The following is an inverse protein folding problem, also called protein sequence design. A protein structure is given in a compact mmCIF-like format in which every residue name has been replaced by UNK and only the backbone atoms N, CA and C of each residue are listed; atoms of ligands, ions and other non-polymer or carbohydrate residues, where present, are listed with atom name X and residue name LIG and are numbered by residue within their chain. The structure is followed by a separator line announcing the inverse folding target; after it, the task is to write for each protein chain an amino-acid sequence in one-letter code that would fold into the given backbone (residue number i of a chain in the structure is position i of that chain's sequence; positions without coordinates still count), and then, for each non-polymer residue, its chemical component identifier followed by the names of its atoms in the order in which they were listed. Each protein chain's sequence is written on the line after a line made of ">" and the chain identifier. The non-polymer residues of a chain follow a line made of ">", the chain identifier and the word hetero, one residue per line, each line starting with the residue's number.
data_IF_522620298909
#
_entry.id   IF_522620298909
#
_cell.length_a   1.000
_cell.length_b   1.000
_cell.length_c   1.000
_cell.angle_alpha   90.00
_cell.angle_beta   90.00
_cell.angle_gamma   90.00
#
_symmetry.space_group_name_H-M   'P 1'
#
loop_
_entity.id
_entity.type
_entity.pdbx_description
1 polymer ?
#
# COMPACT_ATOMS: atom_id res chain seq x y z
N UNK A 1 52.17 -28.73 -1.17
CA UNK A 1 51.82 -29.22 -2.54
C UNK A 1 50.37 -28.33 -3.14
N UNK A 2 50.35 -27.61 -4.22
CA UNK A 2 49.47 -27.69 -5.54
C UNK A 2 48.21 -28.27 -5.59
N UNK A 3 47.39 -26.78 -5.85
CA UNK A 3 46.73 -26.26 -6.74
C UNK A 3 45.52 -27.29 -7.39
N UNK A 4 44.80 -26.35 -8.09
CA UNK A 4 43.53 -26.95 -8.87
C UNK A 4 42.09 -25.97 -9.12
N UNK A 5 42.22 -24.56 -9.11
CA UNK A 5 41.84 -24.22 -10.30
C UNK A 5 40.63 -24.72 -10.89
N UNK A 6 40.09 -23.51 -10.99
CA UNK A 6 38.99 -22.58 -12.47
C UNK A 6 37.69 -23.85 -12.89
N UNK A 7 36.81 -23.11 -12.71
CA UNK A 7 36.03 -22.33 -14.41
C UNK A 7 34.82 -21.99 -13.78
N UNK A 8 34.50 -20.58 -14.09
CA UNK A 8 33.95 -20.26 -15.33
C UNK A 8 33.01 -21.36 -16.06
N UNK A 9 31.55 -20.48 -16.40
CA UNK A 9 30.88 -20.36 -17.24
C UNK A 9 29.55 -19.82 -16.72
N UNK A 10 29.27 -18.56 -17.28
CA UNK A 10 28.85 -17.64 -18.07
C UNK A 10 27.54 -17.80 -18.75
N UNK A 11 26.55 -16.71 -18.24
CA UNK A 11 25.48 -16.16 -19.46
C UNK A 11 25.29 -16.96 -20.38
N UNK A 12 24.13 -17.30 -20.77
CA UNK A 12 23.54 -17.66 -21.92
C UNK A 12 21.95 -16.34 -21.89
N UNK A 13 22.38 -15.46 -23.23
CA UNK A 13 22.52 -15.40 -23.97
C UNK A 13 20.52 -15.62 -24.11
N UNK A 14 19.78 -14.38 -24.66
CA UNK A 14 19.80 -14.22 -26.23
C UNK A 14 19.80 -12.56 -26.35
N UNK A 15 20.98 -12.04 -26.77
CA UNK A 15 21.10 -10.42 -27.07
C UNK A 15 19.98 -10.44 -28.69
N UNK A 16 19.19 -9.22 -29.04
CA UNK A 16 18.73 -9.00 -30.30
C UNK A 16 18.08 -7.62 -30.16
N UNK A 17 18.30 -6.69 -29.78
CA UNK A 17 19.05 -5.71 -30.59
C UNK A 17 17.91 -4.97 -31.73
N UNK A 18 17.27 -3.60 -31.28
CA UNK A 18 16.48 -2.62 -32.26
C UNK A 18 15.96 -3.28 -33.56
N UNK A 19 15.43 -1.97 -34.16
CA UNK A 19 14.74 -0.23 -33.51
C UNK A 19 13.20 -0.01 -33.68
N UNK A 20 13.03 1.36 -33.45
CA UNK A 20 11.78 1.97 -33.86
C UNK A 20 12.09 2.68 -35.33
N UNK A 21 10.53 2.74 -35.94
CA UNK A 21 10.81 3.65 -37.63
C UNK A 21 9.01 3.06 -37.58
N UNK A 22 8.24 4.61 -37.61
CA UNK A 22 7.83 5.69 -38.50
C UNK A 22 7.16 5.10 -39.55
N UNK A 23 6.19 5.73 -40.21
CA UNK A 23 5.53 6.49 -41.00
C UNK A 23 5.09 4.95 -42.22
N UNK A 24 3.41 4.69 -42.33
CA UNK A 24 3.16 5.89 -43.40
C UNK A 24 1.71 5.43 -43.75
N UNK A 25 0.93 6.00 -44.42
CA UNK A 25 0.15 6.13 -45.54
C UNK A 25 -0.78 4.70 -46.00
N UNK A 26 -2.48 5.35 -44.95
CA UNK A 26 -3.22 4.85 -46.55
C UNK A 26 -4.47 6.07 -46.43
N UNK A 27 -4.52 6.78 -47.44
CA UNK A 27 -4.82 7.76 -47.61
C UNK A 27 -6.30 7.36 -48.34
N UNK A 28 -7.52 7.96 -48.18
CA UNK A 28 -8.24 8.01 -49.25
C UNK A 28 -9.26 9.46 -49.00
N UNK A 29 -9.21 10.47 -49.10
CA UNK A 29 -10.22 11.95 -49.47
C UNK A 29 -11.33 11.72 -49.52
N UNK A 30 -12.07 12.55 -49.07
CA UNK A 30 -13.16 13.50 -49.85
C UNK A 30 -13.78 14.33 -48.70
N UNK A 31 -14.71 15.60 -48.90
CA UNK A 31 -14.17 16.80 -48.01
C UNK A 31 -15.87 17.03 -47.67
N UNK A 32 -16.02 17.96 -46.63
CA UNK A 32 -17.22 18.72 -46.62
C UNK A 32 -18.13 18.89 -46.18
N UNK A 33 -18.56 18.84 -44.68
CA UNK A 33 -19.55 20.56 -44.21
C UNK A 33 -19.32 20.36 -42.81
N UNK A 34 -19.66 22.19 -42.65
CA UNK A 34 -19.25 22.12 -41.41
C UNK A 34 -20.40 21.76 -39.80
N UNK A 35 -20.07 21.54 -39.23
CA UNK A 35 -20.72 22.74 -37.99
C UNK A 35 -19.46 22.82 -36.69
N UNK A 36 -19.81 23.83 -35.92
CA UNK A 36 -18.87 24.03 -34.85
C UNK A 36 -19.33 23.59 -33.97
N UNK A 37 -18.24 22.72 -32.61
CA UNK A 37 -18.26 23.13 -31.08
C UNK A 37 -16.73 23.04 -30.55
N UNK A 38 -16.18 24.07 -30.61
CA UNK A 38 -14.92 23.78 -29.90
C UNK A 38 -14.49 24.02 -28.22
N UNK A 39 -14.41 22.89 -27.46
CA UNK A 39 -14.08 23.20 -26.42
C UNK A 39 -13.43 21.90 -25.72
N UNK A 40 -12.12 22.12 -25.80
CA UNK A 40 -11.53 22.52 -24.79
C UNK A 40 -10.98 20.73 -23.51
N UNK A 41 -9.40 21.00 -23.87
CA UNK A 41 -9.16 19.42 -22.98
C UNK A 41 -8.99 19.41 -21.20
N UNK A 42 -9.49 18.54 -21.22
CA UNK A 42 -9.42 18.24 -19.51
C UNK A 42 -9.65 19.79 -18.56
N UNK A 43 -10.76 19.11 -17.42
CA UNK A 43 -10.16 18.51 -16.34
C UNK A 43 -10.85 17.33 -15.60
N UNK A 44 -9.61 16.09 -15.52
CA UNK A 44 -10.27 15.04 -14.50
C UNK A 44 -10.94 15.83 -12.78
N UNK A 45 -12.36 15.91 -13.29
CA UNK A 45 -13.08 15.80 -11.81
C UNK A 45 -12.57 15.62 -11.05
N UNK A 46 -11.74 16.32 -9.68
CA UNK A 46 -11.52 15.52 -8.65
C UNK A 46 -12.93 14.25 -8.22
N UNK A 47 -12.79 13.74 -7.84
CA UNK A 47 -13.61 12.92 -6.96
C UNK A 47 -12.82 13.03 -5.77
N UNK A 48 -13.86 14.53 -5.17
CA UNK A 48 -14.19 15.15 -3.77
C UNK A 48 -14.79 14.05 -2.85
N UNK A 49 -14.13 13.24 -2.20
CA UNK A 49 -15.43 12.52 -1.31
C UNK A 49 -16.46 13.48 -0.34
N UNK A 50 -17.39 13.24 -1.06
CA UNK A 50 -18.58 13.69 -0.76
C UNK A 50 -18.76 12.97 0.49
N UNK A 51 -18.02 13.22 1.76
CA UNK A 51 -17.86 12.96 3.40
C UNK A 51 -19.69 14.17 3.90
N UNK A 52 -21.05 14.19 3.21
CA UNK A 52 -21.37 15.10 4.11
C UNK A 52 -21.04 15.14 5.34
N UNK A 53 -20.96 16.97 5.87
CA UNK A 53 -20.71 17.16 6.82
C UNK A 53 -21.81 16.73 7.68
N UNK A 54 -21.55 15.37 8.61
CA UNK A 54 -22.08 15.35 9.77
C UNK A 54 -20.97 15.01 10.87
N UNK A 55 -20.79 15.11 11.90
CA UNK A 55 -19.99 14.83 13.05
C UNK A 55 -19.12 13.36 12.72
N UNK A 56 -17.89 13.32 12.57
CA UNK A 56 -17.05 12.34 12.65
C UNK A 56 -16.71 11.84 13.97
N UNK A 57 -17.47 10.75 14.74
CA UNK A 57 -17.39 10.53 16.01
C UNK A 57 -16.54 9.02 16.01
N UNK A 58 -15.58 8.76 16.98
CA UNK A 58 -15.05 7.43 17.00
C UNK A 58 -15.49 6.38 16.60
N UNK A 59 -16.70 6.30 17.06
CA UNK A 59 -17.66 4.99 16.32
C UNK A 59 -17.56 4.71 14.80
N UNK A 60 -17.43 6.07 14.09
CA UNK A 60 -17.53 6.00 12.55
C UNK A 60 -16.06 5.87 12.01
N UNK A 61 -15.02 5.23 12.39
CA UNK A 61 -13.42 4.79 12.54
C UNK A 61 -13.91 3.31 12.19
N UNK A 62 -13.41 2.41 11.68
CA UNK A 62 -12.65 1.25 10.82
C UNK A 62 -11.78 0.97 11.68
N UNK A 63 -12.10 0.53 13.29
CA UNK A 63 -10.99 0.33 14.38
C UNK A 63 -10.88 -1.45 14.01
N UNK A 64 -9.70 -1.30 13.98
CA UNK A 64 -8.98 -2.53 14.05
C UNK A 64 -8.69 -3.33 15.33
N UNK A 65 -9.19 -4.98 15.63
CA UNK A 65 -9.24 -5.71 16.85
C UNK A 65 -8.11 -5.59 17.94
N UNK A 66 -8.04 -4.59 18.72
CA UNK A 66 -7.12 -4.58 19.86
C UNK A 66 -6.28 -5.50 20.69
N UNK A 67 -4.79 -5.72 20.89
CA UNK A 67 -4.71 -7.00 21.50
C UNK A 67 -5.21 -6.58 23.16
N UNK A 68 -5.82 -7.46 23.78
CA UNK A 68 -5.89 -7.39 24.99
C UNK A 68 -5.01 -8.30 26.28
N UNK A 69 -4.92 -8.26 27.28
CA UNK A 69 -3.74 -8.94 28.32
C UNK A 69 -4.21 -8.66 29.27
N UNK A 70 -5.00 -9.84 30.70
CA UNK A 70 -4.85 -9.43 31.60
C UNK A 70 -3.73 -8.96 32.54
N UNK A 71 -3.83 -8.24 33.61
CA UNK A 71 -3.33 -7.05 34.12
C UNK A 71 -2.00 -8.16 35.12
N UNK A 72 -2.54 -9.17 35.39
CA UNK A 72 -2.03 -10.09 36.04
C UNK A 72 -0.55 -10.91 35.34
N UNK A 73 -0.74 -10.29 33.32
CA UNK A 73 0.45 -11.18 32.59
C UNK A 73 1.92 -10.21 32.82
N UNK A 74 2.90 -11.23 33.11
CA UNK A 74 3.97 -10.43 33.14
C UNK A 74 4.51 -9.67 32.04
N UNK A 75 5.18 -8.81 31.92
CA UNK A 75 5.93 -7.53 30.84
C UNK A 75 6.39 -8.40 30.11
N UNK A 76 7.29 -9.15 30.17
CA UNK A 76 7.92 -10.02 29.09
C UNK A 76 6.94 -10.69 27.87
N UNK A 77 5.88 -11.52 28.68
CA UNK A 77 4.45 -12.51 27.68
C UNK A 77 4.03 -11.04 27.28
N UNK A 78 3.64 -10.01 27.46
CA UNK A 78 3.23 -9.09 27.29
C UNK A 78 3.86 -8.17 25.76
N UNK A 79 4.67 -8.30 26.31
CA UNK A 79 6.19 -7.76 24.83
C UNK A 79 6.26 -8.91 23.74
N UNK A 80 6.22 -9.89 24.51
CA UNK A 80 6.31 -10.78 22.92
C UNK A 80 4.85 -10.80 22.25
N UNK A 81 3.96 -10.87 22.75
CA UNK A 81 2.47 -10.66 21.67
C UNK A 81 2.38 -9.52 21.57
N UNK A 82 2.74 -8.61 22.08
CA UNK A 82 2.80 -6.80 21.26
C UNK A 82 4.10 -7.51 19.72
N UNK A 83 4.99 -7.95 19.81
CA UNK A 83 6.50 -8.44 18.43
C UNK A 83 5.16 -8.83 17.80
N UNK A 84 5.16 -10.32 18.22
CA UNK A 84 3.74 -11.18 17.71
C UNK A 84 2.76 -10.86 16.60
N UNK A 85 2.08 -9.56 17.01
CA UNK A 85 1.09 -9.49 16.60
C UNK A 85 1.43 -7.66 15.73
N UNK A 86 2.69 -7.72 16.17
CA UNK A 86 3.33 -6.26 14.95
C UNK A 86 2.03 -4.97 15.90
N UNK A 87 2.04 -5.16 17.32
CA UNK A 87 1.06 -3.77 17.51
C UNK A 87 1.69 -2.55 18.64
N UNK A 88 1.82 -1.96 18.52
CA UNK A 88 2.44 -0.95 19.21
C UNK A 88 1.76 -0.17 20.64
N UNK A 89 0.72 -0.84 20.87
CA UNK A 89 -0.21 -0.99 21.81
C UNK A 89 -1.19 -2.11 22.38
N UNK A 90 -1.15 -1.86 24.03
CA UNK A 90 -2.03 -2.87 24.04
C UNK A 90 -3.15 -2.75 25.23
N UNK A 91 -4.15 -3.13 25.58
CA UNK A 91 -5.08 -2.98 26.79
C UNK A 91 -4.76 -4.23 27.51
N UNK A 92 -5.21 -2.96 29.08
CA UNK A 92 -4.95 -4.15 29.75
C UNK A 92 -6.30 -3.92 30.77
N UNK A 93 -6.28 -5.84 31.33
CA UNK A 93 -7.88 -5.72 31.26
C UNK A 93 -8.08 -6.37 33.02
N UNK A 94 -8.53 -5.86 34.10
CA UNK A 94 -8.37 -6.15 35.25
C UNK A 94 -9.25 -7.64 35.55
N UNK A 95 -9.42 -8.37 36.54
CA UNK A 95 -10.36 -9.46 36.88
C UNK A 95 -11.56 -9.40 36.68
N UNK A 96 -12.22 -8.19 36.60
CA UNK A 96 -13.47 -8.07 36.40
C UNK A 96 -13.99 -7.95 34.61
N UNK A 97 -12.71 -8.03 34.02
CA UNK A 97 -12.99 -7.74 32.66
C UNK A 97 -13.03 -6.73 32.14
N UNK A 98 -12.69 -5.42 33.00
CA UNK A 98 -12.84 -4.02 32.92
C UNK A 98 -11.67 -3.84 32.26
N UNK A 99 -11.12 -2.73 31.69
CA UNK A 99 -10.17 -1.76 31.35
C UNK A 99 -9.17 -1.39 32.67
N UNK A 100 -8.13 -1.72 32.81
CA UNK A 100 -7.31 -1.22 33.69
C UNK A 100 -6.48 -0.43 33.35
N UNK A 101 -5.34 -0.97 32.09
CA UNK A 101 -4.73 0.47 31.58
C UNK A 101 -4.86 0.19 30.08
N UNK A 102 -3.72 1.14 29.72
CA UNK A 102 -2.67 0.76 28.05
C UNK A 102 -0.86 0.85 28.29
N UNK A 103 -0.83 -0.02 27.78
CA UNK A 103 0.86 -0.30 27.71
C UNK A 103 1.31 -0.19 26.05
N UNK A 104 2.42 1.14 25.91
CA UNK A 104 2.53 0.85 24.38
C UNK A 104 4.48 0.62 24.97
N UNK A 105 4.85 0.21 23.20
CA UNK A 105 6.71 0.16 23.62
C UNK A 105 7.27 1.46 23.44
N UNK A 106 6.50 2.64 22.97
CA UNK A 106 7.41 3.60 23.36
C UNK A 106 7.31 4.41 24.26
N UNK A 107 8.16 5.38 24.89
CA UNK A 107 8.61 6.25 26.05
C UNK A 107 8.10 7.44 25.48
#
# INVERSE_FOLDING_TARGET
>A
MNSGATAAVAQNRRTRSRPPSAASSRKSDDPSAASANGNGKGPSKPTSPNHVAGERTVKKLRLSKALTIPEGTTVSEACRRMAARRVDAVLLTDVNGLLSGIVTDKV
#
